data_IF_981959031668
#
_entry.id   IF_981959031668
#
_cell.length_a   1.000
_cell.length_b   1.000
_cell.length_c   1.000
_cell.angle_alpha   90.00
_cell.angle_beta   90.00
_cell.angle_gamma   90.00
#
_symmetry.space_group_name_H-M   'P 1'
#
loop_
_entity.id
_entity.type
_entity.pdbx_description
1 polymer ?
#
# COMPACT_ATOMS: atom_id res chain seq x y z
N UNK A 1 14.40 -1.25 -17.65
CA UNK A 1 13.63 -2.25 -17.51
C UNK A 1 11.90 -2.22 -16.79
N UNK A 2 11.52 -1.67 -17.66
CA UNK A 2 10.07 -0.99 -17.00
C UNK A 2 9.42 -2.17 -15.81
N UNK A 3 9.51 -3.38 -16.79
CA UNK A 3 8.73 -4.86 -15.84
C UNK A 3 9.61 -4.49 -14.31
N UNK A 4 10.41 -4.84 -14.32
CA UNK A 4 11.49 -5.20 -13.13
C UNK A 4 10.80 -3.86 -12.06
N UNK A 5 10.96 -2.27 -12.92
CA UNK A 5 10.38 -1.54 -12.36
C UNK A 5 9.37 -1.66 -10.93
N UNK A 6 8.47 -2.01 -11.73
CA UNK A 6 6.82 -2.47 -11.72
C UNK A 6 6.89 -3.38 -10.57
N UNK A 7 7.65 -4.39 -10.48
CA UNK A 7 7.83 -5.53 -9.94
C UNK A 7 8.82 -4.76 -8.44
N UNK A 8 9.22 -3.74 -8.86
CA UNK A 8 10.33 -2.82 -7.27
C UNK A 8 9.41 -2.33 -6.68
N UNK A 9 8.05 -1.58 -7.28
CA UNK A 9 7.45 -1.03 -7.01
C UNK A 9 6.42 -1.53 -5.67
N UNK A 10 5.86 -2.88 -6.14
CA UNK A 10 4.86 -3.44 -5.87
C UNK A 10 5.80 -4.49 -4.18
N UNK A 11 7.21 -4.57 -4.42
CA UNK A 11 8.35 -5.10 -3.06
C UNK A 11 7.87 -4.08 -2.47
N UNK A 12 8.13 -2.50 -2.39
CA UNK A 12 7.93 -1.54 -1.93
C UNK A 12 6.71 -1.21 -1.04
N UNK A 13 6.07 -1.47 -2.00
CA UNK A 13 4.10 -1.41 -1.17
C UNK A 13 4.02 -2.50 -0.16
N UNK A 14 4.42 -3.31 -0.71
CA UNK A 14 4.68 -4.62 0.51
C UNK A 14 5.42 -4.46 1.95
N UNK A 15 6.92 -3.38 1.76
CA UNK A 15 7.41 -2.81 3.30
C UNK A 15 6.58 -1.74 3.61
N UNK A 16 6.05 -1.03 3.27
CA UNK A 16 5.16 0.10 3.30
C UNK A 16 3.96 -0.39 3.84
N UNK A 17 3.21 -1.25 3.64
CA UNK A 17 2.15 -2.22 4.56
C UNK A 17 2.88 -2.72 5.62
N UNK A 18 3.79 -3.44 5.56
CA UNK A 18 4.11 -3.76 6.57
C UNK A 18 4.45 -3.20 8.02
N UNK A 19 5.71 -1.85 7.52
CA UNK A 19 6.01 -1.08 8.90
C UNK A 19 4.45 -0.12 9.38
N UNK A 20 3.53 -0.39 8.49
CA UNK A 20 1.98 0.39 8.87
C UNK A 20 1.48 -1.05 9.70
N UNK A 21 1.72 -1.93 10.15
CA UNK A 21 1.15 -3.22 10.72
C UNK A 21 0.75 -4.22 10.29
N UNK A 22 0.68 -3.49 8.61
CA UNK A 22 0.22 -5.03 7.87
C UNK A 22 0.83 -6.09 6.81
N UNK A 23 1.97 -6.61 7.37
CA UNK A 23 2.96 -7.65 7.08
C UNK A 23 1.91 -8.61 5.97
N UNK A 24 2.58 -8.95 4.87
CA UNK A 24 1.99 -10.54 3.83
C UNK A 24 2.22 -11.60 5.16
N UNK A 25 1.74 -12.21 5.25
CA UNK A 25 2.23 -13.55 5.97
C UNK A 25 2.90 -14.70 4.99
N UNK A 26 3.69 -15.40 5.17
CA UNK A 26 4.82 -16.38 4.47
C UNK A 26 3.78 -17.36 3.42
N UNK A 27 2.56 -17.74 3.73
CA UNK A 27 1.79 -18.39 3.42
C UNK A 27 0.67 -17.40 2.39
N UNK A 28 0.53 -16.27 2.74
CA UNK A 28 -0.50 -15.83 1.74
C UNK A 28 0.02 -15.35 0.44
N UNK A 29 -1.18 -15.57 -0.84
CA UNK A 29 -1.42 -15.09 -1.94
C UNK A 29 -0.97 -13.76 -1.87
N UNK A 30 -0.65 -13.30 -2.52
CA UNK A 30 -0.89 -11.30 -3.00
C UNK A 30 -2.31 -11.43 -2.77
N UNK A 31 -3.26 -11.81 -3.43
CA UNK A 31 -4.34 -11.81 -3.28
C UNK A 31 -5.01 -11.89 -2.08
N UNK A 32 -4.61 -12.52 -1.45
CA UNK A 32 -5.30 -13.27 0.03
C UNK A 32 -4.86 -12.18 0.74
N UNK A 33 -3.39 -11.39 0.60
CA UNK A 33 -2.92 -10.41 1.70
C UNK A 33 -3.46 -9.00 1.59
N UNK A 34 -3.65 -8.71 0.27
CA UNK A 34 -5.16 -7.85 -0.03
C UNK A 34 -6.28 -7.97 0.51
N UNK A 35 -7.06 -8.73 0.12
CA UNK A 35 -8.62 -8.68 0.40
C UNK A 35 -8.48 -9.18 2.16
N UNK A 36 -7.09 -9.05 3.07
CA UNK A 36 -7.16 -9.25 4.89
C UNK A 36 -7.28 -7.86 4.55
N UNK A 37 -6.44 -7.14 4.00
CA UNK A 37 -5.68 -5.64 4.31
C UNK A 37 -6.47 -4.48 3.96
N UNK A 38 -7.16 -4.76 2.81
CA UNK A 38 -8.08 -3.48 2.35
C UNK A 38 -9.48 -3.63 3.07
N UNK A 39 -9.86 -4.35 3.80
CA UNK A 39 -10.92 -4.39 4.77
C UNK A 39 -10.35 -3.67 6.00
N UNK A 40 -9.70 -3.11 6.46
CA UNK A 40 -8.75 -2.77 8.20
C UNK A 40 -7.98 -1.68 7.80
N UNK A 41 -7.96 -1.46 6.32
CA UNK A 41 -7.43 -0.12 5.84
C UNK A 41 -8.50 1.23 6.01
N UNK A 42 -8.21 2.02 6.86
CA UNK A 42 -8.91 3.06 7.28
C UNK A 42 -8.50 4.56 5.55
N UNK A 43 -8.26 3.95 4.58
CA UNK A 43 -7.98 4.90 3.80
C UNK A 43 -8.91 4.18 2.45
N UNK A 44 -8.50 5.66 1.27
CA UNK A 44 -8.69 4.75 0.23
C UNK A 44 -7.69 3.85 -0.30
N UNK A 45 -8.27 2.89 -1.40
CA UNK A 45 -7.72 1.94 -1.49
C UNK A 45 -7.13 1.66 -2.71
N UNK A 46 -7.91 2.51 -3.51
CA UNK A 46 -7.99 2.64 -4.62
C UNK A 46 -6.31 2.51 -5.54
N UNK A 47 -5.43 3.84 -4.59
CA UNK A 47 -4.10 3.69 -5.29
C UNK A 47 -3.38 2.12 -4.99
N UNK A 48 -3.65 1.07 -3.79
CA UNK A 48 -3.09 -0.21 -3.64
C UNK A 48 -3.80 -1.22 -4.47
N UNK A 49 -4.87 -0.83 -4.89
CA UNK A 49 -5.77 -1.95 -5.79
C UNK A 49 -4.77 -1.41 -7.27
N UNK A 50 -4.92 -0.02 -7.84
CA UNK A 50 -3.82 0.23 -9.20
C UNK A 50 -2.79 -0.31 -9.10
N UNK A 51 -1.70 -0.11 -7.66
CA UNK A 51 -0.90 -0.93 -8.35
C UNK A 51 -0.77 -2.24 -7.95
N UNK A 52 -1.24 -2.77 -7.40
CA UNK A 52 -1.60 -4.69 -7.97
C UNK A 52 -1.65 -5.11 -8.82
N UNK A 53 -2.83 -4.25 -9.82
CA UNK A 53 -3.49 -4.76 -11.08
C UNK A 53 -2.16 -4.01 -12.34
N UNK A 54 -1.31 -3.03 -11.61
CA UNK A 54 -0.25 -2.91 -12.66
C UNK A 54 1.27 -4.08 -12.13
N UNK A 55 1.31 -4.86 -11.18
CA UNK A 55 2.22 -5.54 -10.81
C UNK A 55 1.61 -7.01 -11.53
N UNK A 56 0.83 -7.43 -11.12
CA UNK A 56 -0.13 -8.85 -12.02
C UNK A 56 -0.19 -8.51 -13.42
N UNK A 57 -0.14 -7.71 -14.16
CA UNK A 57 -0.15 -7.32 -15.43
C UNK A 57 1.28 -7.88 -15.70
N UNK A 58 3.00 -7.00 -14.93
CA UNK A 58 4.31 -6.85 -14.96
C UNK A 58 4.19 -8.03 -15.16
N UNK A 59 3.92 -9.05 -14.35
CA UNK A 59 3.84 -10.41 -13.69
C UNK A 59 3.55 -11.72 -14.60
N UNK A 60 2.58 -11.56 -15.23
CA UNK A 60 2.32 -12.37 -15.67
C UNK A 60 1.59 -12.14 -17.25
N UNK A 61 1.81 -10.80 -17.65
CA UNK A 61 1.33 -10.56 -19.15
C UNK A 61 2.69 -10.67 -20.13
N UNK A 62 2.30 -11.48 -21.04
CA UNK A 62 3.47 -11.60 -22.09
C UNK A 62 3.60 -10.47 -23.38
N UNK A 63 2.81 -8.78 -22.46
CA UNK A 63 2.42 -7.74 -23.39
C UNK A 63 3.55 -6.86 -22.54
N UNK A 64 4.01 -5.94 -23.76
CA UNK A 64 5.28 -5.39 -23.36
C UNK A 64 4.63 -4.59 -22.37
N UNK A 65 5.68 -4.06 -21.41
CA UNK A 65 5.29 -3.84 -20.24
C UNK A 65 6.08 -2.10 -20.06
N UNK A 66 5.67 -1.31 -20.76
CA UNK A 66 5.86 0.13 -21.37
C UNK A 66 6.24 1.40 -20.37
N UNK A 67 7.16 2.41 -20.53
CA UNK A 67 7.36 3.13 -19.77
C UNK A 67 6.26 4.35 -18.86
N UNK A 68 5.40 3.65 -19.74
CA UNK A 68 3.84 4.92 -19.35
C UNK A 68 2.89 3.42 -17.65
N UNK A 69 3.05 2.38 -17.84
CA UNK A 69 2.99 1.71 -16.56
C UNK A 69 4.00 1.88 -15.98
N UNK A 70 5.66 1.80 -15.94
CA UNK A 70 6.57 2.03 -14.66
C UNK A 70 6.00 3.37 -13.84
N UNK A 71 5.72 4.54 -15.07
CA UNK A 71 5.60 6.15 -14.44
C UNK A 71 4.21 5.57 -13.35
N UNK A 72 3.15 4.89 -14.06
CA UNK A 72 1.97 4.95 -13.34
C UNK A 72 2.55 3.89 -12.10
N UNK A 73 3.18 2.71 -12.10
CA UNK A 73 3.74 2.35 -10.78
C UNK A 73 4.28 3.17 -9.49
N UNK A 74 5.08 4.19 -10.21
CA UNK A 74 5.56 5.00 -9.51
C UNK A 74 4.78 5.93 -8.69
N UNK A 75 3.58 6.48 -9.23
CA UNK A 75 2.61 7.45 -9.03
C UNK A 75 1.83 7.16 -8.13
N UNK A 76 1.21 5.54 -8.28
CA UNK A 76 0.69 4.72 -7.58
C UNK A 76 1.37 4.20 -6.10
N UNK A 77 2.35 3.84 -6.13
CA UNK A 77 3.53 3.96 -4.80
C UNK A 77 3.57 5.15 -3.99
N UNK A 78 3.49 6.10 -4.73
CA UNK A 78 3.80 7.45 -3.76
C UNK A 78 2.47 7.64 -3.07
N UNK A 79 1.26 7.95 -3.69
CA UNK A 79 -0.03 7.69 -3.64
C UNK A 79 -0.29 7.06 -2.38
N UNK A 80 -0.03 5.94 -2.10
CA UNK A 80 -0.27 4.58 -1.20
C UNK A 80 1.07 5.45 0.43
N UNK A 81 2.15 5.73 0.04
CA UNK A 81 2.66 5.77 0.84
C UNK A 81 2.59 7.50 1.89
N UNK A 82 1.98 8.42 1.27
CA UNK A 82 1.19 9.55 1.57
C UNK A 82 -0.17 9.47 2.63
N UNK A 83 -1.50 8.08 1.42
CA UNK A 83 -2.70 7.77 2.15
C UNK A 83 -2.19 7.27 3.36
N UNK A 84 -1.01 5.74 3.80
CA UNK A 84 -0.59 5.28 4.98
C UNK A 84 -0.33 6.56 5.96
N UNK A 85 0.64 7.51 5.64
CA UNK A 85 1.02 8.32 6.61
C UNK A 85 0.06 9.47 7.12
N UNK A 86 -0.54 9.72 6.30
CA UNK A 86 -2.03 10.24 6.94
C UNK A 86 -2.95 9.99 7.86
N UNK A 87 -2.90 8.30 7.62
CA UNK A 87 -4.00 7.36 8.64
C UNK A 87 -3.23 7.50 10.00
N UNK A 88 -1.59 6.74 9.94
CA UNK A 88 -1.43 7.15 11.08
C UNK A 88 -0.78 8.93 11.99
N UNK A 89 -0.81 9.24 11.05
CA UNK A 89 -0.90 10.75 12.11
C UNK A 89 -2.76 11.05 12.59
N UNK A 90 -3.63 11.19 11.69
CA UNK A 90 -4.74 10.86 12.23
C UNK A 90 -4.90 9.88 13.78
N UNK A 91 -4.47 8.76 13.83
CA UNK A 91 -4.90 7.80 14.67
C UNK A 91 -3.75 8.46 15.36
N UNK A 92 -2.49 9.03 15.75
CA UNK A 92 -1.44 9.52 16.55
C UNK A 92 -2.58 11.03 17.35
N UNK A 93 -3.05 11.70 16.66
CA UNK A 93 -3.88 12.94 16.65
C UNK A 93 -5.15 12.20 17.84
N UNK A 94 -5.89 11.43 17.88
CA UNK A 94 -7.17 10.75 18.31
C UNK A 94 -6.50 10.18 19.76
N UNK A 95 -5.49 9.25 19.22
CA UNK A 95 -5.07 8.77 21.10
C UNK A 95 -4.18 9.49 21.61
N UNK A 96 -3.60 10.70 21.28
CA UNK A 96 -3.09 11.75 21.96
C UNK A 96 -4.39 13.04 22.51
N UNK A 97 -4.97 12.85 21.96
CA UNK A 97 -6.21 13.75 22.39
C UNK A 97 -7.48 12.97 23.50
N UNK A 98 -7.18 11.75 23.40
CA UNK A 98 -8.21 10.81 24.52
C UNK A 98 -7.08 10.46 25.48
N UNK A 99 -5.42 10.45 25.50
CA UNK A 99 -4.49 10.78 26.86
C UNK A 99 -4.65 12.21 27.33
N UNK A 100 -4.67 13.14 26.42
CA UNK A 100 -5.20 14.40 27.18
C UNK A 100 -6.52 14.41 28.32
N UNK A 101 -7.26 13.71 27.41
CA UNK A 101 -8.63 13.89 28.07
C UNK A 101 -9.09 13.53 29.73
N UNK A 102 -8.21 12.36 30.25
CA UNK A 102 -7.97 11.44 30.93
C UNK A 102 -7.34 12.12 32.33
N UNK A 103 -6.35 12.74 32.10
CA UNK A 103 -5.73 13.54 33.22
C UNK A 103 -6.25 14.31 33.71
N UNK A 104 -7.65 14.86 33.59
CA UNK A 104 -8.44 16.37 33.90
C UNK A 104 -9.71 16.11 34.74
N UNK A 105 -9.81 14.64 35.12
CA UNK A 105 -10.81 14.39 35.76
C UNK A 105 -10.81 13.82 37.55
#
# INVERSE_FOLDING_TARGET
DPRRAVIACYARLERALAAAGFPRRLAETQEEHLGRILGQLDIETGSIRRLTDLFTRAKYSQHEVDTRMKDDAIAALVEVRDELRASEAHRQEVEKSLALGTAGS
#
